data_IF_606783115838
#
_entry.id   IF_606783115838
#
_cell.length_a   1.000
_cell.length_b   1.000
_cell.length_c   1.000
_cell.angle_alpha   90.00
_cell.angle_beta   90.00
_cell.angle_gamma   90.00
#
_symmetry.space_group_name_H-M   'P 1'
#
loop_
_entity.id
_entity.type
_entity.pdbx_description
1 polymer ?
#
# COMPACT_ATOMS: atom_id res chain seq x y z
N UNK A 1 -16.11 -24.83 -20.34
CA UNK A 1 -14.71 -24.20 -19.64
C UNK A 1 -14.66 -22.78 -19.99
N UNK A 2 -15.21 -21.74 -19.83
CA UNK A 2 -15.02 -20.72 -20.89
C UNK A 2 -13.65 -19.92 -20.78
N UNK A 3 -13.35 -18.94 -21.61
CA UNK A 3 -11.26 -18.87 -21.81
C UNK A 3 -12.20 -17.68 -20.64
N UNK A 4 -10.85 -17.86 -19.49
CA UNK A 4 -9.88 -16.53 -18.51
C UNK A 4 -10.55 -15.66 -19.02
N UNK A 5 -10.96 -14.58 -18.18
CA UNK A 5 -10.92 -12.92 -18.44
C UNK A 5 -9.84 -12.28 -19.13
N UNK A 6 -9.64 -11.95 -19.77
CA UNK A 6 -8.42 -10.93 -20.62
C UNK A 6 -8.76 -9.71 -20.05
N UNK A 7 -9.32 -9.28 -18.99
CA UNK A 7 -9.23 -7.96 -18.01
C UNK A 7 -7.97 -7.77 -17.11
N UNK A 8 -7.08 -6.85 -16.91
CA UNK A 8 -6.24 -6.83 -15.94
C UNK A 8 -7.29 -6.91 -14.46
N UNK A 9 -6.47 -7.76 -13.83
CA UNK A 9 -7.08 -7.43 -12.44
C UNK A 9 -6.53 -6.60 -11.95
N UNK A 10 -7.67 -5.62 -11.34
CA UNK A 10 -7.46 -4.29 -10.78
C UNK A 10 -7.18 -4.65 -9.10
N UNK A 11 -6.28 -3.93 -8.85
CA UNK A 11 -5.60 -3.73 -7.71
C UNK A 11 -6.72 -3.43 -6.18
N UNK A 12 -6.25 -3.80 -5.21
CA UNK A 12 -7.24 -4.09 -4.16
C UNK A 12 -7.36 -2.71 -3.96
N UNK A 13 -8.47 -1.55 -3.22
CA UNK A 13 -8.34 -0.60 -2.50
C UNK A 13 -8.27 -0.87 -1.15
N UNK A 14 -7.17 0.39 -0.45
CA UNK A 14 -7.44 -0.09 0.93
C UNK A 14 -6.00 0.41 1.19
N UNK A 15 -5.31 0.35 2.67
CA UNK A 15 -4.28 0.67 3.25
C UNK A 15 -3.11 -0.24 3.39
N UNK A 16 -2.18 0.25 2.12
CA UNK A 16 -0.66 -0.47 2.06
C UNK A 16 0.15 -0.56 3.20
N UNK A 17 1.03 -1.47 3.27
CA UNK A 17 2.61 -1.48 3.99
C UNK A 17 3.08 -2.38 3.21
N UNK A 18 4.72 -2.22 2.93
CA UNK A 18 5.38 -3.27 2.71
C UNK A 18 6.03 -3.83 3.93
N UNK A 19 6.55 -5.04 4.02
CA UNK A 19 7.54 -5.49 5.06
C UNK A 19 8.41 -6.31 4.44
N UNK A 20 9.42 -6.51 4.77
CA UNK A 20 10.68 -7.31 4.90
C UNK A 20 11.34 -7.26 5.64
N UNK A 21 12.36 -8.36 5.48
CA UNK A 21 13.56 -9.85 6.63
C UNK A 21 14.61 -8.10 6.66
N UNK A 22 14.84 -7.97 7.65
CA UNK A 22 16.04 -7.04 8.59
C UNK A 22 16.95 -7.09 7.50
N UNK A 23 17.64 -6.44 6.40
CA UNK A 23 18.71 -6.12 5.79
C UNK A 23 18.70 -6.83 4.81
N UNK A 24 17.58 -7.11 4.23
CA UNK A 24 17.18 -7.32 2.82
C UNK A 24 16.98 -6.42 2.08
N UNK A 25 17.93 -6.72 0.57
CA UNK A 25 17.99 -5.90 -0.62
C UNK A 25 16.76 -6.08 -1.34
N UNK A 26 15.95 -7.32 -1.12
CA UNK A 26 14.91 -7.23 -2.22
C UNK A 26 13.71 -7.03 -2.10
N UNK A 27 13.01 -6.67 -2.66
CA UNK A 27 11.69 -5.85 -2.72
C UNK A 27 10.57 -6.92 -1.55
N UNK A 28 9.77 -6.21 -0.93
CA UNK A 28 8.97 -7.24 0.45
C UNK A 28 7.68 -7.34 -0.27
N UNK A 29 7.13 -8.55 0.65
CA UNK A 29 5.87 -8.79 1.07
C UNK A 29 4.77 -7.26 1.05
N UNK A 30 3.78 -7.02 0.20
CA UNK A 30 3.05 -6.37 0.86
C UNK A 30 1.68 -6.93 1.44
N UNK A 31 1.02 -6.04 2.25
CA UNK A 31 -0.18 -6.82 2.88
C UNK A 31 -1.19 -5.57 3.10
N UNK A 32 -2.21 -5.62 2.52
CA UNK A 32 -3.19 -4.60 2.63
C UNK A 32 -4.60 -5.04 3.43
N UNK A 33 -4.97 -3.42 4.29
CA UNK A 33 -5.77 -3.27 5.05
C UNK A 33 -6.81 -2.39 4.92
N UNK A 34 -7.93 -2.75 5.33
CA UNK A 34 -9.36 -1.76 5.33
C UNK A 34 -9.08 -0.24 5.80
N UNK A 35 -8.34 -0.07 6.54
CA UNK A 35 -8.53 0.94 7.11
C UNK A 35 -7.30 1.63 7.98
N UNK A 36 -6.79 2.96 8.19
CA UNK A 36 -5.68 3.04 8.43
C UNK A 36 -5.14 3.10 9.64
N UNK A 37 -6.11 2.51 10.75
CA UNK A 37 -5.68 2.13 11.82
C UNK A 37 -5.40 0.82 12.10
N UNK A 38 -5.66 0.12 11.22
CA UNK A 38 -5.64 -1.55 10.86
C UNK A 38 -4.24 -1.68 10.37
N UNK A 39 -3.94 -0.86 9.60
CA UNK A 39 -2.37 -0.40 8.87
C UNK A 39 -1.26 -0.10 9.95
N UNK A 40 -1.93 0.73 10.21
CA UNK A 40 -0.86 1.16 11.72
C UNK A 40 -0.71 0.51 12.85
N UNK A 41 -1.59 -0.41 13.35
CA UNK A 41 -1.63 -1.26 14.08
C UNK A 41 -0.30 -2.57 13.38
N UNK A 42 -0.65 -3.53 11.90
CA UNK A 42 -0.24 -4.26 11.35
C UNK A 42 1.34 -3.34 11.94
N UNK A 43 1.71 -2.40 11.03
CA UNK A 43 2.91 -1.78 10.71
C UNK A 43 3.95 -1.76 12.70
N UNK A 44 3.18 -1.74 13.46
CA UNK A 44 3.52 -1.72 14.52
C UNK A 44 3.69 -3.18 15.27
N UNK A 45 3.28 -3.99 14.33
CA UNK A 45 3.49 -5.32 14.92
C UNK A 45 4.69 -6.12 14.32
N UNK A 46 4.56 -6.01 13.01
CA UNK A 46 6.12 -6.05 12.22
C UNK A 46 7.27 -5.20 12.46
N UNK A 47 7.30 -4.08 12.85
CA UNK A 47 8.53 -3.57 12.89
C UNK A 47 9.30 -4.07 14.05
N UNK A 48 8.67 -5.20 15.18
CA UNK A 48 9.77 -5.86 16.03
C UNK A 48 10.82 -6.92 15.00
N UNK A 49 10.06 -7.42 14.23
CA UNK A 49 10.98 -8.05 13.70
C UNK A 49 11.09 -8.25 11.42
N UNK A 50 10.13 -7.09 11.33
CA UNK A 50 10.80 -6.60 9.59
C UNK A 50 11.20 -5.24 10.04
N UNK A 51 11.55 -4.81 8.86
CA UNK A 51 11.57 -3.82 8.16
C UNK A 51 9.88 -3.10 7.69
N UNK A 52 9.44 -2.52 7.84
CA UNK A 52 8.08 -1.59 7.65
C UNK A 52 8.48 -0.67 7.05
N UNK A 53 7.68 -0.42 5.66
CA UNK A 53 7.55 0.36 4.94
C UNK A 53 6.05 1.23 4.41
N UNK A 54 5.72 2.00 5.17
CA UNK A 54 4.12 2.43 4.96
C UNK A 54 3.67 2.93 3.20
N UNK A 55 2.78 2.42 2.66
CA UNK A 55 3.05 2.81 1.41
C UNK A 55 1.50 3.74 1.37
N UNK A 56 0.37 3.90 1.97
CA UNK A 56 -0.19 4.56 2.31
C UNK A 56 -1.91 4.17 1.62
N UNK A 57 -2.72 4.99 1.60
CA UNK A 57 -3.95 4.61 0.94
C UNK A 57 -3.68 4.29 -0.56
N UNK A 58 -4.50 3.51 -1.39
CA UNK A 58 -4.80 3.38 -2.88
C UNK A 58 -6.21 3.04 -2.78
N UNK A 59 -6.59 3.93 -3.93
CA UNK A 59 -7.87 4.18 -4.64
C UNK A 59 -7.86 3.67 -5.58
N UNK A 60 -8.58 3.03 -6.62
CA UNK A 60 -8.93 2.97 -8.40
C UNK A 60 -7.10 2.22 -8.64
N UNK A 61 -6.85 1.60 -7.70
CA UNK A 61 -5.21 1.30 -8.16
C UNK A 61 -4.36 2.73 -8.14
N UNK A 62 -4.43 3.78 -7.49
CA UNK A 62 -3.90 4.81 -7.84
C UNK A 62 -3.15 5.06 -6.18
N UNK A 63 -2.43 5.49 -5.82
CA UNK A 63 -2.31 6.47 -4.50
C UNK A 63 -2.86 7.67 -4.05
N UNK A 64 -3.21 8.18 -2.95
CA UNK A 64 -4.41 8.85 -2.46
C UNK A 64 -3.71 9.85 -1.88
N UNK A 65 -2.26 10.18 -1.21
CA UNK A 65 -1.67 10.73 -0.97
C UNK A 65 -0.76 12.12 -1.70
N UNK A 66 -0.47 11.19 -2.75
CA UNK A 66 0.17 12.43 -4.28
C UNK A 66 -0.89 13.09 -4.63
N UNK A 67 -2.10 12.85 -4.36
CA UNK A 67 -3.49 13.91 -4.57
C UNK A 67 -3.60 14.78 -4.00
N UNK A 68 -3.13 14.64 -3.10
CA UNK A 68 -3.15 16.53 -1.74
C UNK A 68 -2.38 17.26 -1.73
N UNK A 69 -1.01 16.82 -2.42
CA UNK A 69 0.17 17.62 -2.42
C UNK A 69 0.15 18.41 -3.62
N UNK A 70 -0.33 17.72 -4.84
CA UNK A 70 -0.73 18.42 -6.36
C UNK A 70 -1.81 19.38 -6.17
N UNK A 71 -2.46 19.21 -5.15
CA UNK A 71 -3.97 20.73 -5.12
C UNK A 71 -3.38 21.87 -4.16
N UNK A 72 -2.60 21.33 -3.17
CA UNK A 72 -1.57 22.60 -2.29
C UNK A 72 -0.94 23.55 -2.96
N UNK A 73 -0.27 22.96 -4.22
CA UNK A 73 0.69 23.72 -5.02
C UNK A 73 0.64 24.41 -6.13
N UNK A 74 -1.15 24.64 -6.26
CA UNK A 74 -1.60 25.76 -7.06
C UNK A 74 -1.96 26.71 -6.95
N UNK A 75 -2.11 27.56 -5.74
CA UNK A 75 -2.18 28.53 -4.99
C UNK A 75 -1.20 28.72 -4.89
N UNK A 76 0.07 29.84 -5.24
CA UNK A 76 0.30 30.80 -5.24
C UNK A 76 0.76 31.83 -6.71
#
# INVERSE_FOLDING_TARGET
>A
MGRPPVLPKKKKDGFYIEIRNKGSKSSGTIIIRDTREAMMQAARMYEITKDVTILGEHRDGKRVEESKKKSSAKVK
#
